data_IF_557704962052
#
_entry.id   IF_557704962052
#
_cell.length_a   1.000
_cell.length_b   1.000
_cell.length_c   1.000
_cell.angle_alpha   90.00
_cell.angle_beta   90.00
_cell.angle_gamma   90.00
#
_symmetry.space_group_name_H-M   'P 1'
#
loop_
_entity.id
_entity.type
_entity.pdbx_description
1 polymer ?
#
# COMPACT_ATOMS: atom_id res chain seq x y z
N UNK A 1 -1.16 -8.30 -8.06
CA UNK A 1 -1.28 -7.47 -9.10
C UNK A 1 -0.76 -5.95 -8.97
N UNK A 2 -0.86 -5.22 -10.51
CA UNK A 2 -0.59 -4.25 -10.39
C UNK A 2 -1.64 -3.27 -9.53
N UNK A 3 -1.41 -1.94 -9.48
CA UNK A 3 -2.61 -0.45 -9.21
C UNK A 3 -3.49 -0.68 -10.20
N UNK A 4 -2.94 -0.46 -11.52
CA UNK A 4 -3.95 -0.68 -12.92
C UNK A 4 -4.23 -1.74 -12.98
N UNK A 5 -3.81 -2.82 -12.41
CA UNK A 5 -5.15 -3.98 -12.59
C UNK A 5 -5.89 -3.82 -11.90
N UNK A 6 -5.72 -3.72 -10.36
CA UNK A 6 -6.73 -3.24 -9.38
C UNK A 6 -7.97 -2.40 -10.08
N UNK A 7 -7.10 -1.22 -9.88
CA UNK A 7 -8.16 -0.60 -10.66
C UNK A 7 -9.09 -0.78 -11.91
N UNK A 8 -8.53 -1.69 -12.90
CA UNK A 8 -9.35 -1.72 -13.92
C UNK A 8 -10.35 -3.30 -13.47
N UNK A 9 -10.11 -3.82 -12.55
CA UNK A 9 -10.64 -5.05 -12.28
C UNK A 9 -12.18 -4.43 -11.50
N UNK A 10 -11.79 -3.39 -10.68
CA UNK A 10 -12.57 -3.33 -9.45
C UNK A 10 -13.41 -1.74 -10.03
N UNK A 11 -12.85 -0.96 -11.14
CA UNK A 11 -13.68 0.13 -11.13
C UNK A 11 -15.23 -0.26 -11.49
N UNK A 12 -16.31 0.87 -10.84
CA UNK A 12 -17.90 0.24 -11.55
C UNK A 12 -18.37 -1.04 -10.61
N UNK A 13 -17.45 -1.42 -9.73
CA UNK A 13 -17.99 -2.23 -8.84
C UNK A 13 -17.87 -1.93 -7.09
N UNK A 14 -18.85 -3.07 -6.32
CA UNK A 14 -18.61 -2.90 -5.47
C UNK A 14 -17.84 -4.15 -4.61
N UNK A 15 -16.85 -3.28 -3.77
CA UNK A 15 -15.68 -4.15 -2.88
C UNK A 15 -16.14 -3.93 -1.78
N UNK A 16 -16.65 -5.48 -0.95
CA UNK A 16 -17.05 -5.65 0.67
C UNK A 16 -18.22 -5.47 0.49
N UNK A 17 -18.71 -4.48 1.94
CA UNK A 17 -19.76 -3.48 1.98
C UNK A 17 -19.63 -2.09 1.35
N UNK A 18 -18.79 -2.27 0.18
CA UNK A 18 -19.25 -0.48 -0.45
C UNK A 18 -18.61 0.45 -0.04
N UNK A 19 -17.77 0.60 1.56
CA UNK A 19 -17.44 1.63 2.10
C UNK A 19 -16.15 1.88 1.65
N UNK A 20 -15.46 3.18 1.99
CA UNK A 20 -14.01 2.95 1.72
C UNK A 20 -12.98 1.97 2.56
N UNK A 21 -13.11 1.79 3.67
CA UNK A 21 -12.23 1.00 4.52
C UNK A 21 -12.45 -0.82 3.83
N UNK A 22 -13.09 -1.09 3.21
CA UNK A 22 -13.12 -2.53 2.37
C UNK A 22 -12.46 -2.22 1.60
N UNK A 23 -12.19 -1.22 0.36
CA UNK A 23 -11.25 -1.13 -0.80
C UNK A 23 -9.78 -0.98 -0.32
N UNK A 24 -9.82 -0.47 0.85
CA UNK A 24 -8.30 -0.31 1.31
C UNK A 24 -7.63 -1.59 1.80
N UNK A 25 -8.26 -2.32 2.26
CA UNK A 25 -8.02 -3.83 3.15
C UNK A 25 -7.70 -4.66 1.66
N UNK A 26 -9.01 -4.71 0.82
CA UNK A 26 -8.42 -5.50 -0.95
C UNK A 26 -7.25 -5.00 -1.48
N UNK A 27 -7.09 -3.47 -1.56
CA UNK A 27 -5.61 -2.92 -2.18
C UNK A 27 -4.43 -3.50 -0.94
N UNK A 28 -4.66 -3.48 -0.37
CA UNK A 28 -3.63 -4.02 0.75
C UNK A 28 -2.90 -5.28 0.43
N UNK A 29 -4.37 -5.85 0.27
CA UNK A 29 -4.17 -7.76 0.25
C UNK A 29 -3.46 -7.80 -1.21
N UNK A 30 -4.02 -7.18 -2.44
CA UNK A 30 -3.89 -7.82 -3.69
C UNK A 30 -2.71 -7.06 -4.22
N UNK A 31 -2.37 -5.72 -4.09
CA UNK A 31 -0.97 -4.90 -4.59
C UNK A 31 -0.46 -4.72 -3.46
N UNK A 32 -0.02 -4.89 -2.30
CA UNK A 32 0.94 -4.26 -1.84
C UNK A 32 1.31 -6.01 -1.31
N UNK A 33 0.89 -7.21 -1.27
CA UNK A 33 0.96 -8.09 -0.77
C UNK A 33 0.86 -8.39 0.77
N UNK A 34 0.03 -7.36 1.49
CA UNK A 34 0.10 -7.59 3.04
C UNK A 34 -1.51 -8.31 3.33
N UNK A 35 -0.89 -8.43 4.60
CA UNK A 35 -1.98 -9.74 5.26
C UNK A 35 -2.79 -8.07 6.31
N UNK A 36 -4.27 -7.65 5.72
CA UNK A 36 -4.74 -6.24 6.17
C UNK A 36 -5.25 -6.81 7.76
N UNK A 37 -5.39 -5.92 8.27
CA UNK A 37 -6.30 -5.90 9.49
C UNK A 37 -7.02 -4.92 9.93
N UNK A 38 -8.06 -4.79 9.94
CA UNK A 38 -8.95 -3.56 10.17
C UNK A 38 -8.62 -2.90 10.96
N UNK A 39 -8.51 -1.25 10.90
CA UNK A 39 -7.73 -0.34 11.97
C UNK A 39 -9.19 0.12 12.61
N UNK A 40 -10.23 0.43 11.79
CA UNK A 40 -11.49 1.31 12.39
C UNK A 40 -12.21 1.52 11.31
N UNK A 41 -12.36 3.41 11.94
CA UNK A 41 -13.27 4.23 10.66
C UNK A 41 -11.68 4.19 9.59
N UNK A 42 -12.12 5.09 8.70
CA UNK A 42 -11.38 5.82 7.68
C UNK A 42 -10.23 6.76 8.17
N UNK A 43 -10.71 7.86 9.15
CA UNK A 43 -9.56 9.11 9.54
C UNK A 43 -8.79 7.96 11.01
N UNK A 44 -9.11 6.83 11.41
CA UNK A 44 -8.28 6.36 12.03
C UNK A 44 -6.72 5.96 11.66
N UNK A 45 -6.90 5.40 10.48
CA UNK A 45 -5.73 5.00 9.48
C UNK A 45 -4.73 6.30 9.62
N UNK A 46 -4.94 7.55 9.51
CA UNK A 46 -4.11 8.29 9.99
C UNK A 46 -3.96 9.07 11.43
N UNK A 47 -4.92 9.15 12.34
CA UNK A 47 -4.67 9.41 13.89
C UNK A 47 -4.67 8.38 14.71
N UNK A 48 -4.60 7.00 14.16
CA UNK A 48 -4.05 6.14 15.15
C UNK A 48 -3.50 5.05 15.34
N UNK A 49 -2.48 6.13 13.57
CA UNK A 49 -1.15 5.18 13.38
C UNK A 49 -0.06 4.44 14.25
N UNK A 50 0.07 5.59 15.05
CA UNK A 50 1.53 5.08 16.04
C UNK A 50 0.74 3.75 16.91
N UNK A 51 -0.19 3.74 17.79
CA UNK A 51 -1.07 2.69 17.82
C UNK A 51 -1.44 1.55 17.14
N UNK A 52 -1.17 1.39 15.84
CA UNK A 52 -2.08 0.11 15.13
C UNK A 52 -0.63 -0.21 14.97
N UNK A 53 -0.21 -1.51 15.21
CA UNK A 53 1.21 -2.02 14.85
C UNK A 53 0.76 -2.32 13.03
N UNK A 54 -0.33 -2.51 12.70
CA UNK A 54 -0.07 -3.21 11.03
C UNK A 54 0.34 -1.71 10.44
N UNK A 55 -0.32 -0.57 10.59
CA UNK A 55 0.47 0.75 9.94
C UNK A 55 1.45 1.21 9.95
N UNK A 56 1.92 1.25 11.47
CA UNK A 56 3.19 1.36 12.13
C UNK A 56 4.51 0.67 11.62
N UNK A 57 4.00 -0.55 11.05
CA UNK A 57 5.02 -1.63 10.37
C UNK A 57 5.32 -1.32 9.35
N UNK A 58 4.11 -1.38 8.33
CA UNK A 58 4.08 -1.57 7.17
C UNK A 58 4.48 -0.30 6.61
N UNK A 59 4.27 0.98 7.20
CA UNK A 59 3.68 2.16 5.85
C UNK A 59 4.58 3.21 6.79
N UNK A 60 4.77 4.23 6.05
CA UNK A 60 5.81 5.62 6.60
C UNK A 60 4.44 6.59 6.60
N UNK A 61 3.83 7.23 7.53
CA UNK A 61 2.91 8.32 7.59
C UNK A 61 3.57 9.37 7.46
N UNK A 62 3.03 10.40 6.40
CA UNK A 62 3.07 11.84 6.03
C UNK A 62 1.88 12.80 6.44
N UNK A 63 2.27 14.19 7.07
CA UNK A 63 1.35 15.10 7.04
C UNK A 63 0.76 15.79 5.97
N UNK A 64 -0.48 15.99 5.46
CA UNK A 64 0.00 17.48 4.49
C UNK A 64 0.15 18.52 5.36
N UNK A 65 1.28 19.41 4.77
CA UNK A 65 1.62 21.03 5.38
C UNK A 65 1.21 21.86 4.06
N UNK A 66 0.44 21.42 3.05
CA UNK A 66 -0.04 22.31 2.12
C UNK A 66 1.19 22.35 0.97
N UNK A 67 2.13 21.91 0.84
CA UNK A 67 2.79 21.99 -0.16
C UNK A 67 3.73 20.58 -0.81
N UNK A 68 3.71 19.30 0.50
CA UNK A 68 4.04 18.07 0.37
C UNK A 68 2.69 17.19 -1.00
N UNK A 69 3.07 16.10 -1.48
CA UNK A 69 1.97 15.21 -1.94
C UNK A 69 2.22 14.14 -1.93
N UNK A 70 1.11 13.26 -2.15
CA UNK A 70 0.93 11.85 -1.89
C UNK A 70 1.52 10.94 -3.33
N UNK A 71 2.52 10.28 -3.28
CA UNK A 71 2.94 9.71 -4.26
C UNK A 71 1.62 8.74 -5.29
N UNK A 72 1.75 8.01 -6.54
CA UNK A 72 1.00 7.28 -6.82
C UNK A 72 1.06 5.84 -6.10
N UNK A 73 0.10 5.20 -5.43
CA UNK A 73 0.09 4.25 -4.67
C UNK A 73 -0.52 4.48 -3.00
N UNK A 74 -0.09 5.49 -2.67
CA UNK A 74 -0.07 6.30 -1.46
C UNK A 74 -1.63 5.88 -0.65
N UNK A 75 -1.79 5.93 0.11
CA UNK A 75 -3.62 5.99 0.97
C UNK A 75 -3.46 7.36 1.31
N UNK A 76 -4.46 7.94 1.10
CA UNK A 76 -4.85 9.50 1.20
C UNK A 76 -6.00 9.39 2.04
N UNK A 77 -5.79 9.64 3.33
CA UNK A 77 -7.23 9.95 4.61
C UNK A 77 -7.13 11.26 4.79
N UNK A 78 -8.69 11.44 4.77
CA UNK A 78 -9.42 12.78 5.57
C UNK A 78 -10.23 12.66 6.18
N UNK A 79 -9.43 13.70 7.15
CA UNK A 79 -10.46 13.98 8.48
C UNK A 79 -11.46 13.76 8.47
N UNK A 80 -12.42 13.64 9.92
CA UNK A 80 -14.12 13.85 9.83
C UNK A 80 -14.25 14.77 9.64
N UNK A 81 -13.81 15.98 9.28
CA UNK A 81 -15.25 16.83 8.36
C UNK A 81 -15.27 16.68 7.10
N UNK A 82 -15.14 15.30 6.38
CA UNK A 82 -15.40 14.27 5.29
C UNK A 82 -16.30 13.54 5.84
N UNK A 83 -17.61 13.31 5.60
CA UNK A 83 -18.25 12.27 6.04
C UNK A 83 -18.20 11.84 7.61
N UNK A 84 -18.86 12.95 8.12
CA UNK A 84 -18.71 12.35 9.65
C UNK A 84 -19.98 11.57 10.32
N UNK A 85 -19.18 10.74 11.90
CA UNK A 85 -17.76 10.95 11.96
C UNK A 85 -16.65 10.33 11.82
N UNK A 86 -17.01 9.67 10.48
CA UNK A 86 -15.86 8.36 9.44
C UNK A 86 -14.86 8.93 9.55
N UNK A 87 -14.64 9.97 8.52
CA UNK A 87 -13.64 10.48 7.67
C UNK A 87 -13.73 9.40 6.29
N UNK A 88 -12.58 9.65 5.04
CA UNK A 88 -12.81 9.05 4.17
C UNK A 88 -11.23 8.34 4.05
N UNK A 89 -10.91 7.58 3.06
CA UNK A 89 -9.74 6.94 2.51
C UNK A 89 -10.05 6.23 0.92
N UNK A 90 -8.86 6.89 0.38
CA UNK A 90 -8.41 6.54 -1.24
C UNK A 90 -7.61 6.05 -1.04
N UNK A 91 -6.96 5.31 -3.18
CA UNK A 91 -5.78 5.35 -2.98
C UNK A 91 -5.20 6.10 -4.13
N UNK A 92 -4.40 7.44 -3.94
CA UNK A 92 -3.42 8.22 -4.90
C UNK A 92 -3.38 7.22 -6.15
N UNK A 93 -4.01 7.92 -7.60
CA UNK A 93 -3.37 7.08 -8.66
C UNK A 93 -3.22 8.06 -9.88
N UNK A 94 -3.41 8.88 -9.67
CA UNK A 94 -2.76 9.69 -11.22
C UNK A 94 -3.35 11.21 -10.98
N UNK A 95 -2.37 12.23 -11.76
CA UNK A 95 -2.63 13.67 -12.08
C UNK A 95 -2.35 14.34 -10.86
N UNK A 96 -1.35 13.93 -10.21
CA UNK A 96 -0.72 14.42 -8.90
C UNK A 96 -0.24 15.99 -9.19
N UNK A 97 -0.65 16.78 -8.44
CA UNK A 97 -0.03 18.33 -8.55
C UNK A 97 -0.21 18.83 -7.36
N UNK A 98 0.18 19.97 -7.07
CA UNK A 98 0.15 21.15 -5.70
C UNK A 98 -1.32 21.23 -5.63
N UNK A 99 -2.21 21.33 -6.81
CA UNK A 99 -3.62 21.39 -6.56
C UNK A 99 -4.68 20.91 -6.63
N UNK A 100 -4.25 19.29 -6.52
CA UNK A 100 -5.31 18.03 -5.93
C UNK A 100 -4.50 17.11 -7.00
N UNK A 101 -5.12 16.02 -7.40
CA UNK A 101 -4.90 14.54 -7.89
C UNK A 101 -6.34 13.51 -8.24
N UNK A 102 -6.11 12.84 -9.14
CA UNK A 102 -6.98 11.37 -8.91
C UNK A 102 -6.41 10.48 -7.86
N UNK A 103 -7.85 10.00 -7.11
CA UNK A 103 -7.83 9.10 -6.83
C UNK A 103 -8.27 7.64 -7.56
N UNK A 104 -8.46 6.63 -6.70
CA UNK A 104 -9.06 5.08 -6.86
C UNK A 104 -10.16 5.32 -5.36
N UNK A 105 -11.43 5.78 -5.72
CA UNK A 105 -12.09 5.63 -3.92
C UNK A 105 -13.47 4.83 -4.48
N UNK A 106 -13.87 4.52 -3.21
CA UNK A 106 -15.25 3.79 -3.16
C UNK A 106 -16.29 4.33 -2.22
N UNK A 107 -17.12 4.59 -2.77
CA UNK A 107 -18.18 5.85 -2.14
C UNK A 107 -18.22 6.73 -1.80
N UNK A 108 -17.07 7.70 -3.00
CA UNK A 108 -17.44 8.77 -3.19
C UNK A 108 -17.91 9.34 -4.13
N UNK A 109 -19.29 9.94 -4.43
CA UNK A 109 -19.62 10.87 -5.70
C UNK A 109 -20.78 9.80 -6.05
N UNK A 110 -20.20 8.43 -6.33
CA UNK A 110 -21.01 6.98 -6.41
C UNK A 110 -21.11 6.64 -5.70
N UNK A 111 -22.45 6.28 -4.83
CA UNK A 111 -22.52 5.41 -3.74
C UNK A 111 -22.12 4.08 -3.93
N UNK A 112 -21.87 3.63 -3.04
CA UNK A 112 -21.08 2.30 -2.98
C UNK A 112 -19.97 1.77 -4.03
N UNK A 113 -19.64 2.09 -5.08
CA UNK A 113 -19.31 1.89 -5.94
C UNK A 113 -17.62 2.66 -6.34
N UNK A 114 -16.56 1.81 -6.50
CA UNK A 114 -15.38 2.42 -6.97
C UNK A 114 -15.29 3.18 -8.29
N UNK A 115 -14.86 3.91 -8.14
CA UNK A 115 -14.36 4.91 -9.37
C UNK A 115 -13.31 5.84 -9.31
N UNK A 116 -12.97 6.60 -10.28
CA UNK A 116 -11.87 7.45 -10.81
C UNK A 116 -12.43 8.62 -9.79
N UNK A 117 -11.85 9.55 -9.01
CA UNK A 117 -12.45 10.79 -8.57
C UNK A 117 -11.07 11.81 -8.06
N UNK A 118 -11.24 13.07 -8.53
CA UNK A 118 -10.64 14.25 -8.85
C UNK A 118 -10.85 15.10 -7.68
N UNK A 119 -9.41 15.15 -6.81
CA UNK A 119 -9.77 15.43 -5.29
C UNK A 119 -8.67 17.08 -5.24
N UNK A 120 -8.91 18.09 -4.23
CA UNK A 120 -8.30 18.78 -4.15
C UNK A 120 -7.44 17.86 -2.41
N UNK A 121 -6.73 19.18 -2.18
CA UNK A 121 -6.53 18.98 -0.86
C UNK A 121 -7.65 19.13 0.54
N UNK A 122 -8.73 19.54 0.26
CA UNK A 122 -8.96 19.98 1.25
C UNK A 122 -9.87 19.45 2.37
N UNK A 123 -9.46 19.37 3.86
CA UNK A 123 -9.94 17.69 4.62
C UNK A 123 -8.50 16.99 4.78
N UNK A 124 -7.76 17.22 3.62
CA UNK A 124 -6.82 15.92 3.58
C UNK A 124 -6.02 15.94 4.95
N UNK A 125 -5.60 14.87 5.67
CA UNK A 125 -4.99 14.61 7.01
C UNK A 125 -3.61 14.43 6.71
N UNK A 126 -3.42 13.19 5.48
CA UNK A 126 -2.14 13.07 5.12
C UNK A 126 -2.22 11.74 4.38
N UNK A 127 -1.19 11.50 4.22
CA UNK A 127 -1.60 9.70 3.98
C UNK A 127 -0.48 8.63 3.92
N UNK A 128 -0.47 7.59 3.87
CA UNK A 128 0.15 6.42 4.67
C UNK A 128 0.85 5.89 3.00
N UNK A 129 2.47 5.83 3.22
CA UNK A 129 3.31 5.11 2.12
C UNK A 129 3.90 4.02 2.53
N UNK A 130 3.48 2.77 1.86
CA UNK A 130 4.61 1.74 1.66
C UNK A 130 5.71 1.80 2.37
N UNK A 131 6.27 1.11 3.27
CA UNK A 131 7.66 1.25 3.62
C UNK A 131 8.23 0.71 2.07
N UNK A 132 9.20 0.77 1.83
CA UNK A 132 10.63 0.30 1.05
C UNK A 132 10.79 -1.48 1.53
N UNK A 133 10.88 -2.18 1.71
CA UNK A 133 11.92 -3.32 1.97
C UNK A 133 12.86 -3.18 2.22
N UNK A 134 13.22 -3.33 3.97
CA UNK A 134 14.92 -2.92 4.09
C UNK A 134 15.74 -3.78 3.50
N UNK A 135 16.58 -3.53 2.87
CA UNK A 135 17.69 -4.20 2.18
C UNK A 135 18.03 -5.44 3.68
N UNK A 136 18.37 -6.63 3.23
CA UNK A 136 18.65 -7.25 4.96
C UNK A 136 19.83 -6.40 5.40
N UNK A 137 19.61 -6.36 6.59
CA UNK A 137 20.81 -5.82 6.54
C UNK A 137 22.30 -7.13 6.59
N UNK A 138 23.40 -6.98 6.03
CA UNK A 138 24.21 -7.52 5.42
C UNK A 138 24.74 -8.71 6.63
N UNK A 139 24.09 -9.40 6.93
CA UNK A 139 23.96 -10.07 8.26
C UNK A 139 25.57 -11.23 7.95
N UNK A 140 26.47 -10.67 8.77
CA UNK A 140 27.67 -11.61 9.25
C UNK A 140 27.28 -13.02 8.35
N UNK A 141 27.87 -13.28 7.23
CA UNK A 141 27.65 -14.64 6.93
C UNK A 141 28.32 -15.41 7.89
N UNK A 142 28.09 -16.41 8.48
CA UNK A 142 29.16 -17.38 9.35
C UNK A 142 29.90 -18.12 8.28
N UNK A 143 30.91 -17.95 7.67
CA UNK A 143 31.62 -18.93 6.93
C UNK A 143 31.21 -20.29 7.84
N UNK A 144 29.95 -20.73 7.35
CA UNK A 144 29.79 -22.71 7.57
C UNK A 144 31.04 -23.37 6.58
N UNK A 145 32.36 -23.92 6.76
CA UNK A 145 32.95 -24.37 6.28
C UNK A 145 32.79 -25.32 5.54
N UNK A 146 31.97 -25.34 4.22
CA UNK A 146 32.08 -26.76 3.41
C UNK A 146 33.28 -26.96 2.41
N UNK A 147 32.97 -27.95 3.23
CA UNK A 147 34.25 -29.14 3.05
C UNK A 147 33.69 -29.62 1.85
N UNK A 148 34.01 -29.00 0.95
CA UNK A 148 34.51 -29.90 -0.68
C UNK A 148 34.84 -31.62 -0.68
N UNK A 149 34.17 -32.52 -0.61
CA UNK A 149 34.71 -33.63 -0.39
C UNK A 149 34.99 -33.82 -2.35
N UNK A 150 36.18 -33.48 -2.88
CA UNK A 150 36.68 -33.74 -4.50
C UNK A 150 36.18 -35.49 -4.55
N UNK A 151 35.19 -35.90 -4.98
CA UNK A 151 35.14 -36.66 -5.72
C UNK A 151 36.33 -36.95 -7.08
N UNK A 152 37.20 -37.53 -6.83
CA UNK A 152 37.86 -37.74 -8.16
C UNK A 152 37.51 -38.68 -9.09
N UNK A 153 37.47 -38.15 -10.52
CA UNK A 153 37.03 -38.58 -11.41
C UNK A 153 38.17 -38.90 -11.83
N UNK A 154 38.81 -40.32 -12.00
CA UNK A 154 40.05 -41.00 -12.68
C UNK A 154 39.70 -40.90 -13.82
N UNK A 155 39.87 -40.56 -15.00
CA UNK A 155 39.52 -41.03 -16.10
C UNK A 155 40.98 -41.95 -16.61
N UNK A 156 40.29 -43.00 -16.83
CA UNK A 156 41.28 -44.02 -17.74
C UNK A 156 41.31 -44.60 -18.93
N UNK A 157 42.46 -43.71 -19.54
CA UNK A 157 42.37 -43.99 -20.94
C UNK A 157 43.47 -45.32 -20.81
N UNK A 158 42.46 -46.04 -21.92
CA UNK A 158 42.80 -47.26 -22.22
C UNK A 158 43.21 -46.58 -23.71
N UNK A 159 44.18 -47.07 -24.02
CA UNK A 159 45.30 -47.56 -25.65
C UNK A 159 44.20 -48.68 -26.19
N UNK A 160 44.14 -48.61 -27.43
CA UNK A 160 44.29 -49.29 -28.63
C UNK A 160 44.13 -49.28 -29.49
#
# INVERSE_FOLDING_TARGET
>A
MTLNEFVNTYNGTTVGSGQCVPLILQYEGDVLGLSPTPVGDAHEYYDNYSNTPFLYNNFDRYTYDGTNKPEVGDIVVWNTNVAPPYGHVDIAYSNISSSGFTSFSQNWGTPLECSLVNHNYTNVSGWLRLKSPTPPTPGYIKKTNFNFILFGYQNRLRRR
#
